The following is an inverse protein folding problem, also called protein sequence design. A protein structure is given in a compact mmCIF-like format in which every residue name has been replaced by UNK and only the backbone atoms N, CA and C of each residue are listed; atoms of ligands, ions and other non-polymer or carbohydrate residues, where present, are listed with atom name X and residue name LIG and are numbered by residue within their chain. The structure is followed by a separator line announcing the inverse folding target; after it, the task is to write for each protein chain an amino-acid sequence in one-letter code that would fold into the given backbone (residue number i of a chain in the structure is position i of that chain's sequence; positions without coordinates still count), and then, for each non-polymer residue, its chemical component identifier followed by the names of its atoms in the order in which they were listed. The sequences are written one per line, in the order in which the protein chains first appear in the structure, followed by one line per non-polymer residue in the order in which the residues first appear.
data_IF_917638043587
#
_entry.id   IF_917638043587
#
_cell.length_a   1.000
_cell.length_b   1.000
_cell.length_c   1.000
_cell.angle_alpha   90.00
_cell.angle_beta   90.00
_cell.angle_gamma   90.00
#
_symmetry.space_group_name_H-M   'P 1'
#
loop_
_entity.id
_entity.type
_entity.pdbx_description
1 polymer ?
#
# COMPACT_ATOMS: atom_id res chain seq x y z
N UNK A 1 17.04 -9.60 -19.03
CA UNK A 1 15.36 -9.44 -19.37
C UNK A 1 14.36 -9.50 -18.47
N UNK A 2 14.34 -10.31 -16.92
CA UNK A 2 13.83 -10.55 -16.41
C UNK A 2 13.51 -9.28 -15.52
N UNK A 3 14.56 -8.66 -14.74
CA UNK A 3 14.80 -7.72 -13.95
C UNK A 3 13.74 -6.13 -14.66
N UNK A 4 13.96 -6.03 -15.87
CA UNK A 4 13.28 -4.85 -17.05
C UNK A 4 11.84 -5.19 -16.73
N UNK A 5 11.63 -6.16 -16.89
CA UNK A 5 9.69 -6.84 -17.03
C UNK A 5 9.20 -6.75 -15.41
N UNK A 6 9.93 -6.92 -14.25
CA UNK A 6 9.72 -6.49 -13.13
C UNK A 6 9.55 -5.06 -12.67
N UNK A 7 10.38 -4.17 -13.48
CA UNK A 7 10.39 -2.59 -12.91
C UNK A 7 8.74 -2.16 -14.25
N UNK A 8 9.49 -2.90 -15.29
CA UNK A 8 8.20 -2.57 -15.88
C UNK A 8 6.33 -2.40 -15.08
N UNK A 9 6.20 -3.85 -14.96
CA UNK A 9 4.93 -4.29 -14.39
C UNK A 9 5.03 -3.41 -13.29
N UNK A 10 5.65 -2.76 -12.03
CA UNK A 10 5.96 -2.26 -10.48
C UNK A 10 5.48 -0.84 -10.73
N UNK A 11 6.06 -0.52 -12.04
CA UNK A 11 6.02 1.30 -12.30
C UNK A 11 4.87 1.47 -13.40
N UNK A 12 4.33 0.47 -14.28
CA UNK A 12 3.21 0.49 -14.54
C UNK A 12 1.52 0.09 -13.89
N UNK A 13 1.80 -0.60 -12.97
CA UNK A 13 0.76 -1.04 -11.54
C UNK A 13 0.84 0.11 -10.91
N UNK A 14 1.76 0.63 -10.31
CA UNK A 14 1.88 2.01 -9.68
C UNK A 14 1.16 3.36 -10.25
N UNK A 15 1.59 3.13 -11.57
CA UNK A 15 0.94 4.45 -12.29
C UNK A 15 -0.28 4.58 -12.49
N UNK A 16 -0.86 3.42 -12.96
CA UNK A 16 -2.23 3.09 -12.68
C UNK A 16 -3.02 3.21 -11.67
N UNK A 17 -2.84 2.22 -10.97
CA UNK A 17 -3.43 2.60 -8.87
C UNK A 17 -3.77 4.25 -8.68
N UNK A 18 -2.42 5.07 -9.25
CA UNK A 18 -2.30 6.32 -8.87
C UNK A 18 -3.38 6.95 -9.79
N UNK A 19 -3.04 6.94 -11.21
CA UNK A 19 -3.89 7.59 -12.10
C UNK A 19 -5.62 7.11 -12.10
N UNK A 20 -6.22 6.04 -11.76
CA UNK A 20 -7.12 5.79 -11.21
C UNK A 20 -7.82 6.64 -10.07
N UNK A 21 -7.14 6.47 -9.15
CA UNK A 21 -7.30 7.26 -7.83
C UNK A 21 -7.58 8.96 -7.89
N UNK A 22 -6.13 9.36 -8.42
CA UNK A 22 -6.11 10.73 -9.03
C UNK A 22 -7.23 11.73 -9.76
N UNK A 23 -7.38 10.70 -10.79
CA UNK A 23 -8.53 11.35 -11.62
C UNK A 23 -10.01 11.26 -10.59
N UNK A 24 -9.89 9.88 -10.01
CA UNK A 24 -11.41 9.69 -8.93
C UNK A 24 -11.47 11.05 -8.21
N UNK A 25 -10.16 12.07 -7.41
CA UNK A 25 -10.20 12.42 -7.20
C UNK A 25 -10.36 14.43 -7.55
N UNK A 26 -10.29 14.29 -9.27
CA UNK A 26 -10.06 15.26 -9.93
C UNK A 26 -11.74 15.72 -10.04
N UNK A 27 -12.01 14.73 -10.43
CA UNK A 27 -14.05 14.54 -10.62
C UNK A 27 -14.55 14.56 -9.50
N UNK A 28 -14.43 14.66 -7.84
CA UNK A 28 -14.50 15.18 -7.26
C UNK A 28 -14.71 14.09 -6.14
N UNK A 29 -14.23 13.21 -6.61
CA UNK A 29 -14.32 11.67 -5.21
C UNK A 29 -13.37 11.77 -4.34
N UNK A 30 -13.75 12.61 -3.46
CA UNK A 30 -13.76 13.19 -2.12
C UNK A 30 -13.07 11.48 -0.75
N UNK A 31 -11.84 11.59 -1.07
CA UNK A 31 -11.44 10.66 0.10
C UNK A 31 -11.38 11.29 1.23
N UNK A 32 -11.82 10.62 2.60
CA UNK A 32 -12.62 11.39 3.70
C UNK A 32 -11.34 12.16 4.48
N UNK A 33 -10.14 12.01 3.64
CA UNK A 33 -8.95 12.16 3.97
C UNK A 33 -8.48 13.82 4.18
N UNK A 34 -8.76 14.21 2.54
CA UNK A 34 -8.75 15.62 2.12
C UNK A 34 -9.08 16.41 3.21
N UNK A 35 -10.22 16.44 3.74
CA UNK A 35 -10.76 17.37 4.94
C UNK A 35 -9.46 17.25 5.70
N UNK A 36 -9.07 16.18 6.51
CA UNK A 36 -7.77 16.52 7.52
C UNK A 36 -6.90 16.75 7.76
N UNK A 37 -6.45 16.51 5.66
CA UNK A 37 -4.77 17.03 5.23
C UNK A 37 -5.54 18.68 5.47
N UNK A 38 -6.36 19.26 4.84
CA UNK A 38 -6.57 20.81 5.00
C UNK A 38 -7.40 21.42 6.05
N UNK A 39 -7.30 20.70 7.11
CA UNK A 39 -7.43 20.63 8.26
C UNK A 39 -6.11 21.26 8.89
N UNK A 40 -5.17 19.76 9.00
CA UNK A 40 -3.52 20.29 9.77
C UNK A 40 -2.88 21.01 8.96
N UNK A 41 -3.18 21.53 7.57
CA UNK A 41 -2.40 22.45 7.10
C UNK A 41 -3.00 24.07 7.15
N UNK A 42 -4.73 23.95 8.07
CA UNK A 42 -5.01 25.18 8.25
C UNK A 42 -5.39 26.00 6.41
N UNK A 43 -5.82 25.03 5.70
CA UNK A 43 -6.03 25.34 4.55
C UNK A 43 -7.97 25.22 4.43
N UNK A 44 -8.09 25.04 5.40
CA UNK A 44 -9.67 24.45 5.61
C UNK A 44 -10.23 26.23 4.85
N UNK A 45 -9.82 26.75 5.43
CA UNK A 45 -10.58 28.49 5.30
C UNK A 45 -10.64 28.74 4.42
N UNK A 46 -9.40 28.41 3.44
CA UNK A 46 -8.88 29.11 1.67
C UNK A 46 -9.57 28.56 1.10
N UNK A 47 -9.35 26.77 1.05
CA UNK A 47 -9.86 26.09 -0.13
C UNK A 47 -10.84 25.03 0.75
N UNK A 48 -11.74 25.06 -0.47
CA UNK A 48 -12.94 24.45 -0.36
C UNK A 48 -12.58 22.83 -0.42
N UNK A 49 -12.93 21.78 0.07
CA UNK A 49 -12.72 20.11 0.37
C UNK A 49 -12.79 19.91 -1.50
N UNK A 50 -13.58 20.24 -2.13
CA UNK A 50 -13.36 19.83 -3.52
C UNK A 50 -12.06 20.33 -4.06
N UNK A 51 -12.38 21.63 -4.39
CA UNK A 51 -10.61 22.00 -4.93
C UNK A 51 -9.86 21.79 -4.39
N UNK A 52 -9.69 21.66 -2.91
CA UNK A 52 -8.21 20.35 -2.52
C UNK A 52 -8.47 19.51 -3.50
N UNK A 53 -9.22 18.38 -3.12
CA UNK A 53 -9.72 17.21 -3.96
C UNK A 53 -9.28 16.88 -5.27
N UNK A 54 -9.41 18.00 -5.90
CA UNK A 54 -9.45 18.15 -7.13
C UNK A 54 -7.93 18.65 -7.61
N UNK A 55 -6.99 19.62 -7.05
CA UNK A 55 -5.67 19.94 -7.11
C UNK A 55 -4.73 19.06 -6.86
N UNK A 56 -4.84 18.00 -5.09
CA UNK A 56 -4.43 17.15 -4.96
C UNK A 56 -4.68 16.12 -6.03
N UNK A 57 -5.51 15.52 -6.67
CA UNK A 57 -5.81 14.56 -7.63
C UNK A 57 -4.82 15.11 -8.73
N UNK A 58 -5.07 16.34 -8.96
CA UNK A 58 -4.10 16.47 -10.28
C UNK A 58 -3.09 16.39 -10.42
N UNK A 59 -2.25 16.67 -9.11
CA UNK A 59 -0.86 16.38 -8.99
C UNK A 59 -0.50 14.60 -8.71
N UNK A 60 -1.64 13.95 -8.24
CA UNK A 60 -0.74 12.42 -8.39
C UNK A 60 -1.18 11.82 -9.87
N UNK A 61 -1.76 12.75 -10.94
CA UNK A 61 -2.22 12.40 -12.47
C UNK A 61 -0.99 12.80 -12.82
N UNK A 62 0.00 13.75 -12.28
CA UNK A 62 0.88 14.53 -13.03
C UNK A 62 2.13 13.32 -12.66
N UNK A 63 2.54 13.11 -11.28
CA UNK A 63 3.11 12.28 -11.22
C UNK A 63 2.97 10.73 -11.31
N UNK A 64 1.97 10.20 -11.86
CA UNK A 64 1.67 8.78 -12.47
C UNK A 64 2.33 9.15 -14.34
N UNK A 65 1.69 10.11 -14.55
CA UNK A 65 2.45 9.79 -16.02
C UNK A 65 3.86 10.28 -16.07
N UNK A 66 4.33 10.81 -15.37
CA UNK A 66 5.60 11.06 -14.89
C UNK A 66 6.53 9.75 -14.41
N UNK A 67 5.86 8.98 -13.90
CA UNK A 67 6.41 7.42 -13.86
C UNK A 67 6.51 6.32 -15.28
N UNK A 68 5.70 6.85 -16.06
CA UNK A 68 5.59 6.10 -17.30
C UNK A 68 6.57 6.78 -18.61
N UNK A 69 6.93 7.87 -18.18
CA UNK A 69 8.09 8.77 -19.34
C UNK A 69 9.01 8.52 -18.90
N UNK A 70 9.99 7.84 -19.98
CA UNK A 70 11.12 7.53 -19.97
C UNK A 70 12.50 8.61 -19.76
N UNK A 71 12.03 9.92 -19.43
CA UNK A 71 13.04 11.15 -19.65
C UNK A 71 13.16 10.70 -17.86
N UNK A 72 14.35 11.14 -18.08
CA UNK A 72 15.54 11.29 -16.68
C UNK A 72 15.10 12.28 -15.71
N UNK A 73 14.72 13.38 -15.92
CA UNK A 73 14.42 14.75 -15.05
C UNK A 73 13.01 13.88 -15.00
N UNK A 74 12.02 13.75 -15.57
CA UNK A 74 10.64 13.37 -15.32
C UNK A 74 10.38 12.54 -14.37
N UNK A 75 11.24 11.09 -14.22
CA UNK A 75 11.81 9.92 -13.31
C UNK A 75 12.08 10.45 -12.14
N UNK A 76 12.80 11.22 -11.75
CA UNK A 76 13.56 12.29 -11.30
C UNK A 76 12.08 12.74 -10.15
N UNK A 77 11.62 13.41 -10.71
CA UNK A 77 10.67 14.35 -10.56
C UNK A 77 9.34 13.72 -10.13
N UNK A 78 8.98 12.10 -10.46
CA UNK A 78 7.86 10.88 -9.89
C UNK A 78 8.86 10.59 -8.86
N UNK A 79 9.53 10.48 -8.44
CA UNK A 79 10.31 10.04 -7.20
C UNK A 79 9.82 10.84 -6.26
N UNK A 80 10.46 11.70 -6.49
CA UNK A 80 10.25 13.48 -6.03
C UNK A 80 8.81 13.25 -5.00
N UNK A 81 7.99 13.17 -6.14
CA UNK A 81 6.51 13.28 -5.43
C UNK A 81 5.86 12.23 -5.08
N UNK A 82 6.59 11.11 -5.09
CA UNK A 82 5.81 10.07 -4.62
C UNK A 82 6.32 10.11 -2.85
N UNK A 83 7.28 10.35 -3.07
CA UNK A 83 7.84 11.15 -1.36
C UNK A 83 6.92 11.98 -0.54
N UNK A 84 7.10 13.65 -1.49
CA UNK A 84 6.07 14.23 -1.39
C UNK A 84 4.78 14.20 -0.79
N UNK A 85 3.78 13.07 -1.52
CA UNK A 85 2.84 12.42 -1.54
C UNK A 85 2.60 11.74 -0.05
N UNK A 86 3.59 10.73 -0.29
CA UNK A 86 3.52 9.76 0.80
C UNK A 86 3.29 10.52 2.17
N UNK A 87 4.01 11.23 2.28
CA UNK A 87 4.76 12.18 3.63
C UNK A 87 3.36 13.27 4.17
N UNK A 88 2.27 13.66 2.77
CA UNK A 88 1.59 14.54 3.14
C UNK A 88 0.31 13.70 3.72
N UNK A 89 0.35 12.73 3.00
CA UNK A 89 -0.83 11.63 3.75
C UNK A 89 -0.58 11.54 4.77
N UNK A 90 0.46 10.76 5.45
CA UNK A 90 0.98 10.28 6.60
C UNK A 90 1.05 11.34 7.75
N UNK A 91 1.94 12.31 7.64
CA UNK A 91 1.69 13.50 8.50
C UNK A 91 0.19 13.56 8.98
N UNK A 92 -1.13 13.42 7.93
CA UNK A 92 -2.25 13.28 8.59
C UNK A 92 -2.79 12.41 9.62
N UNK A 93 -2.00 11.38 10.10
CA UNK A 93 -2.17 10.50 11.13
C UNK A 93 -1.75 11.06 12.45
N UNK A 94 -1.11 12.22 12.45
CA UNK A 94 -0.78 12.83 14.22
C UNK A 94 -1.73 13.23 14.08
N UNK A 95 -3.42 13.38 13.39
CA UNK A 95 -4.53 13.96 13.62
C UNK A 95 -5.52 12.85 14.80
N UNK A 96 -5.81 13.35 16.03
CA UNK A 96 -6.63 13.06 16.44
C UNK A 96 -7.84 12.16 16.02
N UNK A 97 -8.23 12.70 15.10
CA UNK A 97 -9.35 12.39 14.18
C UNK A 97 -9.11 11.26 13.32
N UNK A 98 -8.02 10.64 12.79
CA UNK A 98 -7.43 9.63 13.28
C UNK A 98 -8.00 8.19 13.79
N UNK A 99 -8.22 8.30 15.12
CA UNK A 99 -8.42 7.12 15.90
C UNK A 99 -9.20 7.37 16.33
N UNK A 100 -10.26 6.37 17.49
CA UNK A 100 -11.10 5.86 17.39
C UNK A 100 -11.18 6.37 19.19
N UNK A 101 -11.70 7.54 19.76
CA UNK A 101 -11.35 7.70 20.73
C UNK A 101 -12.41 7.26 21.86
N UNK A 102 -13.58 6.24 21.91
CA UNK A 102 -14.27 5.75 22.46
C UNK A 102 -13.99 4.04 22.82
N UNK A 103 -12.72 3.84 22.29
CA UNK A 103 -11.97 2.94 21.86
C UNK A 103 -10.88 3.00 22.76
N UNK A 104 -10.02 3.69 23.23
CA UNK A 104 -9.18 4.00 23.88
C UNK A 104 -8.31 5.63 22.86
N UNK A 105 -8.36 5.86 21.99
CA UNK A 105 -7.83 6.43 21.17
C UNK A 105 -6.83 5.09 20.53
N UNK A 106 -5.70 6.15 19.69
CA UNK A 106 -4.25 5.00 19.47
C UNK A 106 -3.66 4.29 20.24
N UNK A 107 -3.54 3.43 19.85
CA UNK A 107 -3.51 2.30 18.24
C UNK A 107 -5.15 1.92 17.45
N UNK A 108 -6.35 2.40 18.28
CA UNK A 108 -7.24 1.90 17.46
C UNK A 108 -7.70 2.96 15.88
N UNK A 109 -7.36 2.36 14.88
CA UNK A 109 -7.70 3.02 13.49
C UNK A 109 -8.82 3.05 13.18
N UNK A 110 -10.20 4.22 13.17
CA UNK A 110 -10.88 4.62 12.45
C UNK A 110 -10.82 4.52 10.91
N UNK A 111 -10.99 5.99 10.54
CA UNK A 111 -10.56 6.76 9.11
C UNK A 111 -9.23 6.76 8.75
N UNK A 112 -8.30 6.43 9.68
CA UNK A 112 -6.94 6.48 9.35
C UNK A 112 -6.46 5.15 8.75
N UNK A 113 -6.97 4.24 8.03
CA UNK A 113 -6.76 2.88 7.86
C UNK A 113 -6.41 2.99 6.14
N UNK A 114 -6.98 4.68 5.23
CA UNK A 114 -6.31 4.50 3.89
C UNK A 114 -5.19 5.26 3.94
N UNK A 115 -5.23 6.12 5.11
CA UNK A 115 -3.56 7.20 5.31
C UNK A 115 -2.25 6.09 4.88
N UNK A 116 -2.38 4.95 6.19
CA UNK A 116 -1.38 4.14 6.53
C UNK A 116 -0.93 3.18 4.94
N UNK A 117 -1.36 2.57 4.29
CA UNK A 117 -1.43 2.49 2.88
C UNK A 117 -0.47 3.48 2.22
N UNK A 118 -0.01 4.60 2.42
CA UNK A 118 0.80 5.09 1.47
C UNK A 118 2.11 5.46 2.08
N UNK A 119 2.65 4.67 3.46
CA UNK A 119 3.80 3.84 3.82
C UNK A 119 4.23 2.81 2.54
N UNK A 120 3.59 2.53 1.74
CA UNK A 120 3.70 1.09 0.50
C UNK A 120 5.02 2.07 -0.55
N UNK A 121 4.50 3.25 -0.72
CA UNK A 121 4.93 4.39 -2.02
C UNK A 121 6.29 4.26 -1.51
N UNK A 122 6.76 4.98 0.05
CA UNK A 122 7.92 5.32 -0.09
C UNK A 122 9.10 3.90 -0.24
N UNK A 123 8.80 2.57 0.03
CA UNK A 123 9.98 1.82 -0.31
C UNK A 123 9.87 1.59 -1.80
N UNK A 124 8.48 1.46 -2.40
CA UNK A 124 8.57 1.53 -3.69
C UNK A 124 9.23 2.41 -4.49
N UNK A 125 9.59 3.75 -4.04
CA UNK A 125 9.95 4.99 -4.49
C UNK A 125 11.77 4.79 -4.53
N UNK A 126 11.74 4.23 -3.28
CA UNK A 126 13.18 3.43 -2.75
C UNK A 126 13.68 2.44 -3.93
N UNK A 127 12.90 1.46 -4.50
CA UNK A 127 13.41 1.02 -5.18
C UNK A 127 13.42 1.13 -6.59
N UNK A 128 12.53 1.53 -6.69
CA UNK A 128 12.57 2.30 -8.49
C UNK A 128 13.43 3.55 -8.70
N UNK A 129 14.09 4.61 -7.80
CA UNK A 129 15.26 6.03 -7.99
C UNK A 129 16.31 5.70 -7.27
N UNK A 130 16.02 4.66 -6.30
CA UNK A 130 17.46 4.70 -5.51
C UNK A 130 17.99 2.99 -5.06
N UNK A 131 18.05 2.69 -6.19
CA UNK A 131 18.28 1.07 -6.01
C UNK A 131 19.52 0.77 -5.36
N UNK A 132 20.34 1.49 -6.37
CA UNK A 132 21.74 1.12 -5.89
C UNK A 132 22.66 2.18 -4.43
N UNK A 133 21.40 2.98 -4.02
CA UNK A 133 21.46 3.10 -2.62
C UNK A 133 21.04 2.61 -1.05
N UNK A 134 20.80 1.45 -1.58
CA UNK A 134 20.47 0.61 -0.44
C UNK A 134 20.56 -1.42 -0.63
N UNK A 135 21.08 -1.82 0.14
CA UNK A 135 21.59 -2.98 -0.01
C UNK A 135 20.06 -4.02 -0.10
N UNK A 136 20.62 -5.22 -1.13
CA UNK A 136 18.67 -5.88 -1.02
C UNK A 136 18.53 -6.31 0.15
N UNK A 137 19.07 -6.68 1.17
CA UNK A 137 18.77 -6.96 2.50
C UNK A 137 17.54 -5.85 3.06
N UNK A 138 17.92 -4.52 2.52
CA UNK A 138 17.53 -3.44 3.28
C UNK A 138 16.10 -2.82 2.17
N UNK A 139 16.99 -3.38 0.98
CA UNK A 139 15.03 -3.19 0.01
C UNK A 139 13.88 -4.21 0.65
N UNK A 140 14.51 -5.43 1.18
CA UNK A 140 13.80 -6.49 1.35
C UNK A 140 12.83 -6.01 2.81
N UNK A 141 13.71 -5.72 3.58
CA UNK A 141 13.22 -5.26 4.87
C UNK A 141 11.90 -4.12 4.57
N UNK A 142 12.27 -3.00 4.33
CA UNK A 142 11.79 -1.96 3.77
C UNK A 142 10.45 -2.02 2.69
N UNK A 143 10.68 -2.96 1.74
CA UNK A 143 9.00 -3.51 0.93
C UNK A 143 8.56 -4.32 2.01
N UNK A 144 8.56 -4.64 3.01
CA UNK A 144 7.86 -5.75 3.96
C UNK A 144 7.20 -5.00 4.72
N UNK A 145 7.56 -3.68 5.61
CA UNK A 145 7.03 -3.54 6.36
C UNK A 145 5.63 -2.89 5.91
N UNK A 146 5.51 -1.97 5.08
CA UNK A 146 3.95 -1.26 4.56
C UNK A 146 3.24 -2.71 4.34
N UNK A 147 3.94 -3.78 4.00
CA UNK A 147 2.86 -5.28 3.94
C UNK A 147 2.41 -5.62 5.31
N UNK A 148 3.55 -5.42 6.29
CA UNK A 148 3.19 -5.91 7.94
C UNK A 148 2.16 -5.11 8.05
N UNK A 149 2.60 -3.80 8.11
CA UNK A 149 1.96 -3.13 8.75
C UNK A 149 0.61 -2.66 8.65
N UNK A 150 0.23 -3.00 7.14
CA UNK A 150 -1.49 -2.86 6.92
C UNK A 150 -1.90 -4.15 7.39
N UNK A 151 -1.61 -5.27 7.36
CA UNK A 151 -2.19 -6.73 7.79
C UNK A 151 -2.30 -6.98 9.23
N UNK A 152 -1.20 -6.48 9.92
CA UNK A 152 -0.95 -6.41 11.31
C UNK A 152 -2.15 -5.60 11.89
N UNK A 153 -2.29 -4.10 11.43
CA UNK A 153 -2.74 -3.08 11.91
C UNK A 153 -4.71 -3.07 11.77
N UNK A 154 -4.74 -3.13 10.40
CA UNK A 154 -6.16 -3.33 9.67
C UNK A 154 -6.42 -5.00 10.21
N UNK A 155 -5.78 -5.83 10.36
CA UNK A 155 -6.00 -7.57 10.40
C UNK A 155 -6.33 -7.07 12.26
N UNK A 156 -5.88 -6.54 13.01
CA UNK A 156 -6.04 -6.47 13.91
C UNK A 156 -7.05 -5.82 14.64
N UNK A 157 -7.86 -4.72 13.50
CA UNK A 157 -9.33 -3.68 13.35
C UNK A 157 -10.28 -4.83 13.22
N UNK A 158 -10.07 -5.99 12.75
CA UNK A 158 -11.12 -6.98 12.73
C UNK A 158 -11.74 -7.71 13.67
N UNK A 159 -11.18 -8.14 14.97
CA UNK A 159 -11.68 -8.14 16.07
C UNK A 159 -12.89 -7.24 16.64
N UNK A 160 -12.79 -5.96 16.42
CA UNK A 160 -13.71 -4.85 16.80
C UNK A 160 -15.16 -5.36 16.17
N UNK A 161 -16.17 -4.96 16.78
CA UNK A 161 -17.80 -4.52 15.67
C UNK A 161 -17.46 -3.45 14.80
N UNK A 162 -17.04 -2.31 15.14
CA UNK A 162 -16.46 -1.48 13.51
C UNK A 162 -16.62 -1.60 12.46
N UNK A 163 -15.47 -2.80 12.88
CA UNK A 163 -14.53 -3.20 11.48
C UNK A 163 -15.51 -4.37 10.76
N UNK A 164 -16.19 -5.27 11.26
CA UNK A 164 -16.83 -6.68 11.51
C UNK A 164 -17.71 -5.64 10.30
N UNK A 165 -18.26 -4.57 10.57
CA UNK A 165 -19.49 -3.92 10.12
C UNK A 165 -18.68 -3.17 9.05
N UNK A 166 -17.64 -2.73 8.93
CA UNK A 166 -17.05 -2.10 8.01
C UNK A 166 -16.81 -2.68 6.57
N UNK A 167 -16.92 -4.10 6.77
CA UNK A 167 -16.31 -5.05 6.13
C UNK A 167 -17.80 -5.96 5.37
N UNK A 168 -18.79 -5.96 6.28
CA UNK A 168 -19.76 -6.94 5.81
C UNK A 168 -20.29 -6.44 4.27
N UNK A 169 -20.49 -5.28 3.48
CA UNK A 169 -20.96 -5.70 2.52
C UNK A 169 -19.19 -5.76 1.62
N UNK A 170 -18.59 -5.86 1.78
CA UNK A 170 -17.33 -6.37 0.82
C UNK A 170 -17.41 -7.71 0.97
N UNK A 171 -17.78 -8.56 1.40
CA UNK A 171 -17.94 -9.78 2.00
C UNK A 171 -19.01 -10.25 1.63
N UNK A 172 -20.14 -10.14 1.57
CA UNK A 172 -21.79 -10.21 1.36
C UNK A 172 -21.61 -10.39 0.11
N UNK A 173 -20.94 -9.24 -0.94
CA UNK A 173 -20.71 -9.27 -2.51
C UNK A 173 -19.89 -9.92 -2.39
N UNK A 174 -18.67 -10.68 -2.21
CA UNK A 174 -17.63 -11.24 -2.92
C UNK A 174 -18.01 -12.47 -3.43
N UNK A 175 -18.24 -12.98 -4.58
CA UNK A 175 -18.14 -14.68 -4.93
C UNK A 175 -17.05 -15.88 -4.12
N UNK A 176 -15.59 -15.09 -3.81
CA UNK A 176 -14.91 -16.12 -2.71
C UNK A 176 -14.82 -16.11 -1.36
N UNK A 177 -16.06 -14.72 -0.92
CA UNK A 177 -16.08 -15.12 0.99
C UNK A 177 -17.58 -14.63 1.20
N UNK A 178 -18.80 -14.65 0.16
CA UNK A 178 -20.16 -14.67 0.21
C UNK A 178 -20.49 -15.81 1.66
N UNK A 179 -19.74 -16.81 1.15
CA UNK A 179 -20.22 -18.27 2.12
C UNK A 179 -19.84 -18.22 3.47
N UNK A 180 -19.21 -17.33 3.77
CA UNK A 180 -18.76 -17.22 5.30
C UNK A 180 -20.12 -16.77 5.96
N UNK A 181 -20.62 -15.83 5.51
CA UNK A 181 -21.96 -15.53 6.21
C UNK A 181 -22.90 -16.25 6.51
N UNK A 182 -23.12 -17.43 5.47
CA UNK A 182 -23.64 -18.87 5.64
C UNK A 182 -23.50 -19.65 7.07
N UNK A 183 -22.11 -19.67 7.12
CA UNK A 183 -21.64 -20.67 7.95
C UNK A 183 -21.18 -20.09 9.45
N UNK A 184 -21.01 -18.63 9.70
CA UNK A 184 -20.37 -18.12 10.64
C UNK A 184 -20.96 -16.67 10.69
N UNK A 185 -21.13 -16.06 12.10
CA UNK A 185 -21.90 -14.96 12.36
C UNK A 185 -20.75 -13.91 11.49
N UNK A 186 -21.51 -12.57 11.43
CA UNK A 186 -20.82 -11.13 11.04
C UNK A 186 -19.10 -10.73 11.61
N UNK A 187 -19.38 -11.06 12.84
CA UNK A 187 -18.25 -10.92 13.61
C UNK A 187 -17.51 -11.81 13.70
N UNK A 188 -17.31 -13.16 13.57
CA UNK A 188 -16.79 -14.58 13.25
C UNK A 188 -16.00 -14.35 12.33
N UNK A 189 -17.08 -14.19 11.35
CA UNK A 189 -16.03 -13.81 9.69
C UNK A 189 -15.25 -12.87 9.74
N UNK A 190 -15.06 -11.99 10.05
CA UNK A 190 -14.16 -10.92 10.52
C UNK A 190 -13.30 -11.06 11.35
N UNK A 191 -13.53 -11.85 12.16
CA UNK A 191 -12.07 -12.54 13.43
C UNK A 191 -10.97 -13.63 12.63
N UNK A 192 -11.93 -14.16 11.91
CA UNK A 192 -11.03 -15.56 10.88
C UNK A 192 -10.22 -14.31 9.87
N UNK A 193 -10.77 -13.62 9.15
CA UNK A 193 -10.06 -12.67 8.39
C UNK A 193 -8.84 -12.11 9.15
N UNK A 194 -9.42 -11.80 10.20
CA UNK A 194 -8.18 -10.90 10.94
C UNK A 194 -6.69 -11.78 11.33
N UNK A 195 -7.43 -13.13 11.91
CA UNK A 195 -6.42 -14.15 11.80
C UNK A 195 -5.84 -14.70 10.51
N UNK A 196 -5.95 -14.63 9.82
CA UNK A 196 -5.54 -14.88 8.52
C UNK A 196 -4.52 -13.62 8.23
N UNK A 197 -4.50 -12.39 8.01
CA UNK A 197 -3.73 -11.79 8.19
C UNK A 197 -2.69 -11.32 8.41
N UNK A 198 -3.01 -11.78 10.15
CA UNK A 198 -2.24 -11.84 11.22
C UNK A 198 -0.66 -12.87 10.99
N UNK A 199 -1.42 -14.02 10.47
CA UNK A 199 -1.13 -15.20 10.65
C UNK A 199 -0.19 -15.09 9.49
N UNK A 200 -0.06 -14.89 7.81
CA UNK A 200 0.51 -14.49 6.84
C UNK A 200 1.36 -13.24 6.87
N UNK A 201 0.94 -12.49 7.32
CA UNK A 201 2.21 -11.12 7.41
C UNK A 201 3.23 -11.88 8.66
N UNK A 202 2.93 -12.88 9.55
CA UNK A 202 3.89 -13.28 10.51
C UNK A 202 5.09 -14.32 10.01
N UNK A 203 4.04 -15.27 9.07
CA UNK A 203 4.83 -15.96 8.15
C UNK A 203 5.85 -15.42 6.91
N UNK A 204 5.19 -14.58 6.37
CA UNK A 204 6.08 -13.45 5.87
C UNK A 204 7.46 -13.28 6.60
N UNK A 205 7.37 -12.76 7.71
CA UNK A 205 8.50 -12.13 8.54
C UNK A 205 9.52 -13.43 9.06
N UNK A 206 8.86 -14.19 9.20
CA UNK A 206 9.62 -15.58 9.74
C UNK A 206 10.35 -16.06 8.24
N UNK A 207 9.91 -16.32 7.34
CA UNK A 207 10.11 -16.60 5.78
C UNK A 207 11.52 -15.56 5.43
N UNK A 208 11.47 -14.40 5.71
CA UNK A 208 12.09 -13.45 5.12
C UNK A 208 13.46 -13.21 6.57
N UNK A 209 13.20 -13.36 7.78
CA UNK A 209 14.20 -14.01 8.72
C UNK A 209 15.34 -15.04 8.32
N UNK A 210 14.50 -16.02 7.54
CA UNK A 210 15.10 -17.22 7.53
C UNK A 210 15.72 -17.91 6.29
N UNK A 211 15.75 -16.61 5.42
CA UNK A 211 15.72 -16.25 3.76
C UNK A 211 15.70 -17.68 3.51
N UNK A 212 14.15 -18.33 3.19
CA UNK A 212 14.00 -19.55 2.90
C UNK A 212 12.85 -19.57 1.63
N UNK A 213 13.40 -19.55 0.60
CA UNK A 213 12.66 -19.27 -0.76
C UNK A 213 11.20 -20.06 -0.76
N UNK A 214 11.20 -21.15 0.35
CA UNK A 214 9.98 -21.83 -0.55
C UNK A 214 8.62 -21.43 0.42
N UNK A 215 9.50 -20.77 1.86
CA UNK A 215 8.31 -19.74 2.68
C UNK A 215 8.19 -18.75 2.05
N UNK A 216 9.09 -18.01 1.86
CA UNK A 216 8.76 -16.95 1.09
C UNK A 216 8.15 -16.92 0.13
N UNK A 217 7.93 -17.83 -1.00
CA UNK A 217 6.74 -18.09 -1.83
C UNK A 217 5.63 -18.55 -1.58
N UNK A 218 5.17 -19.32 -0.46
CA UNK A 218 3.86 -19.51 0.74
C UNK A 218 3.53 -18.91 1.16
N UNK A 219 3.97 -17.49 2.12
CA UNK A 219 4.12 -16.09 2.57
C UNK A 219 3.23 -15.31 1.76
N UNK A 220 4.09 -15.02 0.23
CA UNK A 220 4.24 -14.13 -0.82
C UNK A 220 2.49 -14.80 -1.38
N UNK A 221 2.29 -15.41 -1.75
CA UNK A 221 1.04 -15.91 -2.24
C UNK A 221 0.02 -15.94 -0.90
N UNK A 222 0.29 -16.09 0.13
CA UNK A 222 -0.54 -15.97 1.23
C UNK A 222 -1.01 -14.50 1.54
N UNK A 223 -0.27 -13.29 1.30
CA UNK A 223 -0.28 -12.15 1.50
C UNK A 223 -0.71 -11.39 0.12
N UNK A 224 -0.41 -12.04 -0.53
CA UNK A 224 -1.07 -11.65 -2.43
C UNK A 224 -1.97 -11.91 -2.49
N UNK A 225 -2.88 -13.27 -2.39
CA UNK A 225 -4.08 -13.62 -1.91
C UNK A 225 -4.70 -12.06 -1.53
N UNK A 226 -4.83 -11.44 -0.20
CA UNK A 226 -4.99 -10.71 0.39
C UNK A 226 -5.20 -9.35 -0.47
N UNK A 227 -4.28 -8.71 -0.86
CA UNK A 227 -4.47 -7.94 -1.75
C UNK A 227 -5.42 -8.08 -3.07
N UNK A 228 -5.00 -9.09 -3.82
CA UNK A 228 -6.45 -9.02 -4.70
C UNK A 228 -7.04 -9.72 -4.77
N UNK A 229 -7.40 -10.43 -3.65
CA UNK A 229 -9.21 -10.39 -3.20
C UNK A 229 -9.60 -9.35 -3.00
N UNK A 230 -8.94 -8.30 -2.11
CA UNK A 230 -10.10 -6.59 -2.49
C UNK A 230 -9.84 -6.20 -3.47
N UNK A 231 -9.15 -6.40 -4.36
CA UNK A 231 -8.96 -6.06 -5.67
C UNK A 231 -10.78 -6.28 -6.54
N UNK A 232 -10.83 -7.58 -5.99
CA UNK A 232 -12.18 -8.10 -6.75
C UNK A 232 -13.26 -7.24 -5.88
N UNK A 233 -13.32 -6.58 -4.69
CA UNK A 233 -14.47 -5.97 -4.30
C UNK A 233 -14.69 -4.82 -5.27
N UNK A 234 -13.68 -4.12 -5.98
CA UNK A 234 -13.57 -2.87 -6.61
C UNK A 234 -14.55 -3.14 -7.86
N UNK A 235 -15.20 -4.39 -8.18
CA UNK A 235 -16.29 -4.86 -9.07
C UNK A 235 -17.19 -5.48 -8.43
N UNK A 236 -17.18 -6.14 -7.45
CA UNK A 236 -18.36 -7.13 -6.89
C UNK A 236 -19.21 -6.38 -5.96
N UNK A 237 -18.86 -5.05 -5.42
CA UNK A 237 -19.14 -4.18 -3.97
C UNK A 237 -19.99 -3.05 -4.65
N UNK A 238 -21.23 -3.07 -4.30
CA UNK A 238 -21.86 -1.98 -4.55
C UNK A 238 -21.74 -0.55 -3.78
N UNK A 239 -21.25 0.35 -4.46
CA UNK A 239 -20.86 1.43 -4.08
C UNK A 239 -19.83 1.65 -3.72
N UNK A 240 -18.65 0.42 -4.22
CA UNK A 240 -17.05 0.74 -4.85
C UNK A 240 -16.76 1.52 -5.85
N UNK A 241 -17.52 1.66 -6.56
CA UNK A 241 -17.40 2.39 -8.34
C UNK A 241 -18.52 4.07 -7.90
N UNK A 242 -18.22 5.09 -8.77
CA UNK A 242 -19.07 5.81 -9.88
C UNK A 242 -19.12 6.58 -10.58
N UNK A 243 -20.14 6.67 -11.52
CA UNK A 243 -20.50 6.90 -12.74
C UNK A 243 -20.01 8.39 -12.60
N UNK A 244 -19.78 9.34 -11.94
CA UNK A 244 -19.57 10.56 -11.90
C UNK A 244 -17.88 10.52 -11.02
N UNK A 245 -17.60 10.29 -10.47
CA UNK A 245 -16.03 10.30 -10.00
C UNK A 245 -15.24 9.57 -9.76
N UNK A 246 -15.60 8.01 -10.72
CA UNK A 246 -14.90 7.25 -10.94
C UNK A 246 -15.11 5.65 -9.86
N UNK A 247 -14.30 6.58 -9.08
CA UNK A 247 -14.48 5.56 -7.12
C UNK A 247 -15.31 6.02 -6.31
N UNK A 248 -15.28 5.69 -5.04
CA UNK A 248 -16.33 6.12 -4.06
C UNK A 248 -15.26 5.72 -2.87
N UNK A 249 -15.41 6.62 -1.82
CA UNK A 249 -13.94 6.17 -1.14
C UNK A 249 -13.94 4.86 -0.43
N UNK A 250 -14.37 4.02 -0.55
CA UNK A 250 -14.44 2.49 -0.98
C UNK A 250 -13.52 2.15 -2.11
N UNK A 251 -14.07 2.70 -3.05
CA UNK A 251 -12.58 2.48 -4.55
C UNK A 251 -11.37 2.84 -4.38
N UNK A 252 -11.72 4.04 -3.67
CA UNK A 252 -10.16 4.59 -3.35
C UNK A 252 -9.15 4.07 -2.20
N UNK A 253 -9.91 3.35 -1.53
CA UNK A 253 -9.06 2.88 -0.41
C UNK A 253 -8.61 1.15 -0.91
N UNK A 254 -9.73 0.41 -1.90
CA UNK A 254 -9.18 -0.33 -2.39
C UNK A 254 -8.48 -0.37 -3.44
N UNK A 255 -8.31 0.99 -4.34
CA UNK A 255 -7.02 0.91 -5.83
C UNK A 255 -6.01 0.64 -5.06
N UNK A 256 -5.67 0.96 -3.72
CA UNK A 256 -4.33 1.25 -3.21
C UNK A 256 -3.67 -0.21 -2.74
N UNK A 257 -4.57 -1.23 -2.59
CA UNK A 257 -4.13 -2.19 -2.15
C UNK A 257 -3.27 -2.48 -3.52
N UNK A 258 -2.78 -2.46 -4.70
CA UNK A 258 -1.84 -2.33 -6.23
C UNK A 258 -0.84 -2.06 -5.39
N UNK A 259 -0.60 -1.35 -3.94
CA UNK A 259 0.55 -0.71 -4.09
C UNK A 259 1.32 -2.01 -3.14
N UNK A 260 1.05 -2.83 -2.52
CA UNK A 260 1.11 -4.21 -1.61
C UNK A 260 1.43 -5.09 -2.73
N UNK A 261 0.88 -5.31 -3.66
CA UNK A 261 1.55 -6.07 -4.83
C UNK A 261 2.45 -5.80 -5.44
N UNK A 262 2.51 -4.46 -5.79
CA UNK A 262 4.29 -3.57 -5.78
C UNK A 262 5.51 -4.17 -4.98
N UNK A 263 4.69 -4.22 -3.50
CA UNK A 263 6.15 -4.48 -2.41
C UNK A 263 6.25 -6.05 -2.98
N UNK A 264 5.26 -6.72 -3.05
CA UNK A 264 5.18 -8.28 -3.10
C UNK A 264 6.27 -8.86 -4.17
N UNK A 265 6.31 -8.26 -5.33
CA UNK A 265 6.62 -8.26 -6.45
C UNK A 265 8.41 -7.90 -6.69
N UNK A 266 8.35 -6.91 -5.29
CA UNK A 266 9.71 -6.70 -5.31
C UNK A 266 10.72 -7.30 -4.18
N UNK A 267 9.83 -7.60 -3.39
CA UNK A 267 10.16 -8.39 -2.65
C UNK A 267 10.45 -9.99 -3.16
N UNK A 268 9.46 -10.92 -3.86
CA UNK A 268 9.75 -11.64 -4.72
C UNK A 268 11.22 -11.76 -5.53
N UNK A 269 10.97 -10.58 -6.06
CA UNK A 269 12.38 -9.95 -6.94
C UNK A 269 13.94 -10.69 -6.40
N UNK A 270 14.11 -10.20 -5.14
CA UNK A 270 14.87 -9.90 -4.10
C UNK A 270 15.14 -11.07 -3.56
N UNK A 271 14.35 -11.92 -3.00
CA UNK A 271 14.65 -13.16 -2.41
C UNK A 271 14.83 -14.41 -3.24
N UNK A 272 14.82 -14.19 -4.77
CA UNK A 272 14.85 -15.00 -5.71
C UNK A 272 16.00 -14.82 -6.69
N UNK A 273 16.70 -13.78 -6.05
CA UNK A 273 17.56 -13.12 -7.09
C UNK A 273 18.66 -11.90 -5.93
N UNK A 274 19.33 -12.72 -5.37
CA UNK A 274 20.19 -12.00 -4.10
C UNK A 274 21.21 -11.61 -5.17
N UNK A 275 21.55 -10.45 -5.54
CA UNK A 275 22.84 -9.59 -5.86
C UNK A 275 24.07 -10.23 -5.30
N UNK A 276 25.36 -10.96 -6.07
CA UNK A 276 26.29 -11.49 -5.52
C UNK A 276 27.24 -9.79 -5.17
N UNK A 277 27.31 -9.29 -4.21
CA UNK A 277 27.43 -7.80 -3.89
C UNK A 277 28.98 -8.21 -2.68
N UNK A 278 28.67 -9.40 -2.15
CA UNK A 278 29.80 -9.59 -1.09
C UNK A 278 30.90 -10.39 -1.37
N UNK A 279 31.67 -10.45 -2.54
CA UNK A 279 32.57 -11.57 -3.29
C UNK A 279 34.37 -10.59 -3.49
N UNK A 280 33.93 -8.98 -3.29
CA UNK A 280 34.58 -8.37 -3.78
C UNK A 280 35.94 -7.45 -3.12
N UNK A 281 35.55 -7.79 -1.39
CA UNK A 281 36.06 -7.15 -0.69
C UNK A 281 37.62 -8.00 0.16
N UNK A 282 37.47 -9.51 0.33
CA UNK A 282 38.12 -10.09 0.93
C UNK A 282 39.35 -10.32 0.27
N UNK A 283 39.61 -9.40 -1.17
CA UNK A 283 41.00 -9.58 -1.92
C UNK A 283 41.52 -8.26 -1.82
N UNK A 284 41.45 -7.37 -1.35
CA UNK A 284 42.77 -6.16 -1.41
C UNK A 284 43.26 -6.58 -0.12
N UNK A 285 44.07 -7.33 0.21
CA UNK A 285 44.82 -7.36 1.47
C UNK A 285 46.33 -8.38 0.96
N UNK A 286 46.79 -7.59 0.16
CA UNK A 286 47.88 -8.39 -0.20
C UNK A 286 48.67 -7.12 0.19
N UNK A 287 49.68 -7.06 0.80
CA UNK A 287 51.02 -5.78 1.58
C UNK A 287 52.25 -5.71 0.26
N UNK A 288 52.26 -4.76 -0.44
CA UNK A 288 53.46 -4.81 -1.14
C UNK A 288 54.72 -4.85 -0.32
N UNK A 289 55.38 -5.59 0.01
CA UNK A 289 56.43 -5.90 0.77
C UNK A 289 57.54 -5.04 -0.62
N UNK A 290 58.55 -3.96 -0.15
CA UNK A 290 59.39 -3.61 -0.82
C UNK A 290 61.06 -4.00 -0.12
#
# INVERSE_FOLDING_TARGET
MQHKMLINLVTGSLAFSLFIFGLSMMLGGNDRYVHAITQLYFLDSILSQMHAAQLLGGVIVIISAMLIFQHSVLKKAAGIGLFVLSALFLLSLFSETRWISSLGGFPVIGSGQGIIKYFALLPIAAYLFLRDKLTDNQHLWFNFFPVALVLVWIGSMKFFEFEAKGIEALVNHSPFMSWMYDLMSLQTASNVIGIYDLFIAGLLAIALAHQSKVLVNIAILGCGAVFIMTQTFLFTTPGALSATTLLTGTGQFIIKDIWFICNLLIITWIAHNPSMQHTNQQYSSVPVES
#
